data_IF_122293950419
#
_entry.id   IF_122293950419
#
_cell.length_a   1.000
_cell.length_b   1.000
_cell.length_c   1.000
_cell.angle_alpha   90.00
_cell.angle_beta   90.00
_cell.angle_gamma   90.00
#
_symmetry.space_group_name_H-M   'P 1'
#
loop_
_entity.id
_entity.type
_entity.pdbx_description
1 polymer ?
#
# COMPACT_ATOMS: atom_id res chain seq x y z
N UNK A 1 -30.19 -6.94 -16.85
CA UNK A 1 -30.19 -5.78 -17.19
C UNK A 1 -29.27 -5.76 -18.43
N UNK A 2 -28.66 -7.26 -18.76
CA UNK A 2 -27.31 -7.26 -19.03
C UNK A 2 -26.03 -6.17 -18.74
N UNK A 3 -26.52 -5.40 -18.58
CA UNK A 3 -25.00 -4.47 -17.76
C UNK A 3 -23.73 -5.23 -17.81
N UNK A 4 -23.88 -6.36 -16.92
CA UNK A 4 -22.85 -7.19 -16.62
C UNK A 4 -21.33 -7.95 -17.89
N UNK A 5 -22.51 -7.60 -18.86
CA UNK A 5 -21.64 -8.14 -20.16
C UNK A 5 -20.45 -6.86 -20.23
N UNK A 6 -20.89 -5.84 -20.24
CA UNK A 6 -20.33 -4.85 -20.68
C UNK A 6 -19.38 -3.75 -19.18
N UNK A 7 -19.51 -4.66 -18.25
CA UNK A 7 -19.22 -3.31 -17.32
C UNK A 7 -18.00 -4.12 -16.38
N UNK A 8 -16.39 -3.70 -15.87
CA UNK A 8 -15.55 -4.27 -14.46
C UNK A 8 -16.02 -3.53 -13.45
N UNK A 9 -16.44 -4.63 -12.35
CA UNK A 9 -16.75 -4.00 -11.01
C UNK A 9 -15.55 -4.61 -10.47
N UNK A 10 -15.09 -3.24 -9.71
CA UNK A 10 -13.79 -2.93 -8.70
C UNK A 10 -14.65 -3.42 -6.74
N UNK A 11 -14.41 -3.86 -6.31
CA UNK A 11 -14.70 -4.11 -5.29
C UNK A 11 -13.19 -3.71 -4.08
N UNK A 12 -13.23 -3.31 -2.80
CA UNK A 12 -12.17 -2.47 -2.69
C UNK A 12 -12.37 -2.38 -0.96
N UNK A 13 -11.45 -1.51 -0.53
CA UNK A 13 -12.37 -1.15 1.16
C UNK A 13 -10.34 0.43 1.23
N UNK A 14 -10.99 1.46 1.50
CA UNK A 14 -9.81 2.43 1.77
C UNK A 14 -8.65 2.26 2.29
N UNK A 15 -8.79 1.86 3.50
CA UNK A 15 -8.02 1.15 4.77
C UNK A 15 -8.65 0.04 5.33
N UNK A 16 -8.48 -0.49 6.29
CA UNK A 16 -8.73 -1.55 7.28
C UNK A 16 -8.98 -0.60 8.42
N UNK A 17 -9.17 -1.45 9.73
CA UNK A 17 -9.53 -1.52 10.94
C UNK A 17 -8.48 -2.17 11.89
N UNK A 18 -8.24 -1.52 12.91
CA UNK A 18 -6.65 -2.84 14.15
C UNK A 18 -7.97 -3.74 14.64
N UNK A 19 -8.49 -3.63 14.97
CA UNK A 19 -9.92 -4.00 15.96
C UNK A 19 -9.43 -4.80 16.95
N UNK A 20 -8.44 -4.32 17.73
CA UNK A 20 -7.82 -5.13 19.04
C UNK A 20 -6.60 -5.30 18.58
N UNK A 21 -6.06 -5.53 17.22
CA UNK A 21 -4.67 -5.70 17.07
C UNK A 21 -3.58 -4.31 17.67
N UNK A 22 -2.61 -5.04 18.00
CA UNK A 22 -1.50 -4.21 19.25
C UNK A 22 -2.32 -3.61 20.24
N UNK A 23 -3.72 -3.66 20.96
CA UNK A 23 -4.62 -3.35 21.78
C UNK A 23 -5.04 -1.64 20.87
N UNK A 24 -4.76 -1.77 19.79
CA UNK A 24 -5.23 -0.48 18.53
C UNK A 24 -6.90 -0.49 18.57
N UNK A 25 -7.73 0.48 18.13
CA UNK A 25 -8.91 0.39 17.48
C UNK A 25 -9.00 1.10 16.80
N UNK A 26 -10.12 1.32 15.71
CA UNK A 26 -9.93 2.03 14.67
C UNK A 26 -9.06 2.48 13.48
N UNK A 27 -8.72 3.73 13.33
CA UNK A 27 -7.01 3.64 12.30
C UNK A 27 -6.51 4.83 13.05
N UNK A 28 -4.87 5.02 12.14
CA UNK A 28 -4.39 5.98 12.83
C UNK A 28 -3.10 5.48 12.03
N UNK A 29 -1.89 6.01 12.49
CA UNK A 29 -0.76 6.30 11.71
C UNK A 29 0.24 4.79 11.52
N UNK A 30 -0.38 3.92 12.59
CA UNK A 30 0.72 2.63 12.81
C UNK A 30 0.18 1.78 11.68
N UNK A 31 1.36 1.46 10.82
CA UNK A 31 1.23 0.27 9.28
C UNK A 31 1.23 -0.77 9.56
N UNK A 32 -0.02 -1.59 10.55
CA UNK A 32 -0.23 -2.78 10.62
C UNK A 32 -0.71 -3.36 9.49
N UNK A 33 -0.84 -4.75 9.33
CA UNK A 33 -1.58 -5.67 8.00
C UNK A 33 -3.11 -5.33 8.32
N UNK A 34 -3.76 -5.45 9.50
CA UNK A 34 -4.38 -5.09 9.96
C UNK A 34 -5.57 -3.50 9.32
N UNK A 35 -4.98 -2.37 9.13
CA UNK A 35 -4.93 -1.18 8.74
C UNK A 35 -4.56 -1.01 6.81
N UNK A 36 -3.61 -2.19 6.92
CA UNK A 36 -2.94 -1.60 5.51
C UNK A 36 -3.60 -2.49 4.38
N UNK A 37 -3.58 -3.81 4.50
CA UNK A 37 -4.40 -5.01 3.69
C UNK A 37 -6.01 -5.11 4.13
N UNK A 38 -5.84 -4.44 3.04
CA UNK A 38 -7.27 -4.31 2.37
C UNK A 38 -8.22 -5.30 1.36
N UNK A 39 -9.31 -5.65 1.52
CA UNK A 39 -9.94 -6.70 0.51
C UNK A 39 -9.92 -6.13 -0.96
N UNK A 40 -9.26 -6.89 -2.05
CA UNK A 40 -9.70 -6.49 -3.58
C UNK A 40 -10.44 -7.04 -4.34
N UNK A 41 -11.21 -7.28 -5.27
CA UNK A 41 -12.00 -8.02 -6.07
C UNK A 41 -12.10 -7.62 -7.19
N UNK A 42 -11.73 -8.24 -8.17
CA UNK A 42 -12.20 -7.15 -9.73
C UNK A 42 -12.62 -8.51 -10.26
N UNK A 43 -14.12 -8.04 -10.98
CA UNK A 43 -14.76 -9.07 -11.81
C UNK A 43 -14.99 -8.15 -13.13
N UNK A 44 -15.37 -8.92 -14.12
CA UNK A 44 -15.67 -8.18 -15.43
C UNK A 44 -15.67 -9.04 -16.53
N UNK A 45 -16.10 -8.71 -18.08
CA UNK A 45 -16.12 -9.29 -19.21
C UNK A 45 -14.29 -9.22 -19.47
N UNK A 46 -14.12 -11.11 -19.75
CA UNK A 46 -12.79 -10.98 -20.66
C UNK A 46 -11.44 -11.00 -19.37
N UNK A 47 -12.63 -11.20 -17.79
CA UNK A 47 -11.12 -11.31 -16.89
C UNK A 47 -11.31 -13.05 -16.29
N UNK A 48 -9.78 -13.01 -16.12
CA UNK A 48 -9.87 -14.37 -15.44
C UNK A 48 -10.55 -14.83 -14.31
N UNK A 49 -11.53 -15.55 -14.02
CA UNK A 49 -12.56 -16.43 -12.93
C UNK A 49 -11.70 -17.19 -12.21
N UNK A 50 -12.37 -17.16 -10.88
CA UNK A 50 -11.17 -17.74 -9.69
C UNK A 50 -10.08 -17.72 -9.74
N UNK A 51 -9.72 -16.77 -10.30
CA UNK A 51 -7.75 -16.08 -10.11
C UNK A 51 -7.51 -15.92 -8.60
N UNK A 52 -6.79 -15.97 -7.97
CA UNK A 52 -6.53 -15.07 -7.07
C UNK A 52 -4.70 -14.62 -7.06
N UNK A 53 -4.66 -13.78 -7.26
CA UNK A 53 -2.98 -12.47 -7.18
C UNK A 53 -2.28 -11.93 -5.83
N UNK A 54 -1.08 -13.04 -5.62
CA UNK A 54 -0.50 -13.10 -4.47
C UNK A 54 0.20 -12.12 -4.64
N UNK A 55 0.62 -11.17 -5.76
CA UNK A 55 1.50 -9.82 -5.62
C UNK A 55 1.41 -9.12 -4.78
N UNK A 56 2.24 -8.11 -4.22
CA UNK A 56 2.06 -6.98 -3.41
C UNK A 56 1.26 -5.62 -4.47
N UNK A 57 -0.07 -5.43 -4.22
CA UNK A 57 -0.51 -4.37 -5.25
C UNK A 57 -0.96 -3.04 -3.95
N UNK A 58 -1.74 -1.99 -4.54
CA UNK A 58 -1.77 -1.06 -3.96
C UNK A 58 -2.99 -0.14 -4.34
N UNK A 59 -3.98 0.44 -3.52
CA UNK A 59 -4.58 1.26 -3.90
C UNK A 59 -4.83 1.90 -5.32
N UNK A 60 -3.70 2.71 -4.78
CA UNK A 60 -2.81 3.87 -5.92
C UNK A 60 -3.00 2.79 -7.23
N UNK A 61 -2.59 1.75 -7.38
CA UNK A 61 -3.22 0.99 -8.75
C UNK A 61 -4.73 1.24 -8.98
N UNK A 62 -5.37 1.48 -8.71
CA UNK A 62 -6.57 1.46 -8.87
C UNK A 62 -7.30 2.63 -9.97
N UNK A 63 -6.65 4.22 -10.07
CA UNK A 63 -6.75 4.63 -11.01
C UNK A 63 -6.04 4.56 -12.57
N UNK A 64 -5.03 4.18 -12.55
CA UNK A 64 -4.32 3.57 -13.80
C UNK A 64 -5.11 2.15 -14.33
N UNK A 65 -5.82 1.08 -13.23
CA UNK A 65 -6.17 -0.08 -14.02
C UNK A 65 -7.09 0.68 -14.16
N UNK A 66 -8.17 1.38 -13.78
CA UNK A 66 -9.59 1.78 -14.83
C UNK A 66 -9.12 2.57 -15.76
N UNK A 67 -8.31 3.71 -16.21
CA UNK A 67 -8.09 3.95 -17.45
C UNK A 67 -7.32 3.27 -18.43
N UNK A 68 -6.35 1.92 -18.25
CA UNK A 68 -6.15 1.51 -19.07
C UNK A 68 -7.49 0.63 -19.68
N UNK A 69 -8.01 -0.16 -18.72
CA UNK A 69 -9.48 -1.06 -19.41
C UNK A 69 -10.52 -0.26 -20.06
N UNK A 70 -10.36 1.32 -19.60
CA UNK A 70 -11.49 2.42 -20.59
C UNK A 70 -10.79 2.55 -21.79
N UNK A 71 -9.26 2.42 -22.03
CA UNK A 71 -8.69 2.67 -23.00
C UNK A 71 -8.18 4.30 -22.87
N UNK A 72 -8.60 5.00 -21.90
CA UNK A 72 -8.00 6.58 -21.69
C UNK A 72 -7.25 7.02 -21.50
N UNK A 73 -6.37 8.09 -21.82
CA UNK A 73 -5.33 8.09 -21.31
C UNK A 73 -5.55 9.13 -19.84
N UNK A 74 -4.89 9.23 -19.19
CA UNK A 74 -5.09 9.89 -17.76
C UNK A 74 -4.56 11.62 -18.14
N UNK A 75 -5.38 12.35 -17.61
CA UNK A 75 -4.94 13.90 -17.50
C UNK A 75 -3.47 13.83 -16.86
N UNK A 76 -2.85 13.31 -15.70
CA UNK A 76 -2.10 14.01 -15.19
C UNK A 76 -1.17 12.30 -14.55
N UNK A 77 0.36 12.35 -15.06
CA UNK A 77 0.72 10.92 -13.88
C UNK A 77 0.22 10.71 -13.17
N UNK A 78 0.57 9.18 -12.88
CA UNK A 78 -0.02 8.50 -12.27
C UNK A 78 1.17 7.80 -11.09
N UNK A 79 0.76 7.52 -9.88
CA UNK A 79 2.34 6.94 -8.89
C UNK A 79 2.27 5.30 -9.31
N UNK A 80 0.40 5.48 -9.02
CA UNK A 80 0.15 4.14 -9.29
C UNK A 80 0.78 3.15 -10.52
N UNK A 81 0.57 1.78 -10.59
CA UNK A 81 0.35 1.28 -12.47
C UNK A 81 -0.53 0.24 -12.49
N UNK A 82 -1.08 0.10 -13.25
CA UNK A 82 -2.29 -0.64 -14.07
C UNK A 82 -2.04 -1.85 -13.34
N UNK A 83 -2.69 -2.89 -12.94
CA UNK A 83 -3.16 -3.78 -12.33
C UNK A 83 -3.21 -4.63 -13.35
N UNK A 84 -3.50 -4.27 -14.91
CA UNK A 84 -3.91 -5.49 -16.05
C UNK A 84 -2.97 -6.74 -15.75
N UNK A 85 -1.47 -6.48 -16.35
CA UNK A 85 -0.62 -7.51 -16.21
C UNK A 85 -0.87 -8.20 -15.16
N UNK A 86 -1.07 -8.16 -13.90
CA UNK A 86 -1.19 -9.16 -12.74
C UNK A 86 -2.27 -9.86 -12.67
N UNK A 87 -3.61 -9.36 -13.17
CA UNK A 87 -5.31 -9.63 -13.54
C UNK A 87 -5.21 -11.11 -14.43
N UNK A 88 -4.15 -10.29 -15.60
CA UNK A 88 -4.73 -11.34 -17.36
C UNK A 88 -3.35 -12.41 -17.32
N UNK A 89 -2.15 -11.77 -17.00
CA UNK A 89 -1.29 -12.69 -17.03
C UNK A 89 -0.56 -13.28 -15.49
N UNK A 90 -0.75 -12.83 -14.34
CA UNK A 90 -0.09 -13.10 -13.48
C UNK A 90 1.57 -12.59 -13.25
N UNK A 91 1.59 -11.26 -13.97
CA UNK A 91 2.75 -10.56 -14.26
C UNK A 91 3.48 -10.43 -12.45
N UNK A 92 4.67 -10.55 -11.96
CA UNK A 92 5.20 -10.51 -10.68
C UNK A 92 5.40 -8.87 -10.46
N UNK A 93 5.42 -8.62 -9.23
CA UNK A 93 5.55 -7.29 -8.71
C UNK A 93 6.27 -7.42 -7.43
N UNK A 94 7.25 -7.07 -7.11
CA UNK A 94 8.00 -7.35 -5.89
C UNK A 94 7.67 -6.76 -4.49
N UNK A 95 7.13 -5.50 -4.43
CA UNK A 95 6.20 -3.94 -3.70
C UNK A 95 5.54 -3.44 -3.97
N UNK A 96 4.39 -2.91 -3.21
CA UNK A 96 3.82 -1.98 -2.42
C UNK A 96 4.48 -0.31 -1.91
N UNK A 97 4.04 0.26 -1.98
CA UNK A 97 4.61 1.63 -1.31
C UNK A 97 3.25 2.38 -0.25
N UNK A 98 3.26 2.62 0.74
CA UNK A 98 2.36 3.32 1.43
C UNK A 98 2.88 4.90 2.12
N UNK A 99 2.18 5.71 2.05
CA UNK A 99 2.77 6.85 3.07
C UNK A 99 1.22 7.25 3.71
N UNK A 100 1.98 7.98 4.88
CA UNK A 100 1.16 8.97 5.68
C UNK A 100 1.89 9.92 6.35
N UNK A 101 1.18 11.12 6.48
CA UNK A 101 1.64 12.37 6.50
C UNK A 101 0.64 12.78 8.05
N UNK A 102 1.13 13.12 9.26
CA UNK A 102 0.36 13.80 10.59
C UNK A 102 1.02 14.67 10.61
N UNK A 103 0.37 15.94 10.64
CA UNK A 103 0.68 17.22 10.95
C UNK A 103 0.35 17.36 12.95
N UNK A 104 1.49 17.89 13.25
CA UNK A 104 1.27 18.57 14.45
C UNK A 104 0.02 19.40 15.13
N UNK A 105 -0.81 19.68 14.80
CA UNK A 105 -1.73 20.76 14.28
C UNK A 105 -2.70 19.25 15.19
N UNK A 106 -2.68 17.79 14.50
CA UNK A 106 -3.84 16.90 15.21
C UNK A 106 -3.67 15.71 16.17
N UNK A 107 -2.45 15.46 16.60
CA UNK A 107 -2.14 14.99 17.80
C UNK A 107 -0.88 15.14 18.43
N UNK A 108 0.06 16.71 18.35
CA UNK A 108 0.71 17.11 18.56
C UNK A 108 2.08 16.72 18.62
N UNK A 109 2.00 15.75 17.53
CA UNK A 109 3.28 15.27 16.89
C UNK A 109 3.30 15.41 15.14
N UNK A 110 4.51 15.13 14.41
CA UNK A 110 4.15 14.65 13.56
C UNK A 110 4.76 13.84 12.87
N UNK A 111 4.40 12.95 11.86
CA UNK A 111 4.96 11.91 11.63
C UNK A 111 4.97 12.12 9.52
N UNK A 112 6.19 11.36 9.35
CA UNK A 112 5.89 11.23 7.84
C UNK A 112 6.29 9.46 7.51
N UNK A 113 5.46 8.99 7.58
CA UNK A 113 5.63 7.76 7.25
C UNK A 113 5.40 6.77 5.93
N UNK A 114 6.86 6.08 5.77
CA UNK A 114 6.92 5.51 4.20
C UNK A 114 6.70 4.08 5.02
N UNK A 115 6.17 3.32 4.04
CA UNK A 115 6.03 1.61 4.19
C UNK A 115 5.87 0.90 3.00
N UNK A 116 6.95 0.31 3.22
CA UNK A 116 7.43 -0.51 2.07
C UNK A 116 6.55 -2.09 2.07
N UNK A 117 5.97 -2.76 1.80
CA UNK A 117 5.63 -3.91 1.45
C UNK A 117 5.85 -5.03 0.55
N UNK A 118 6.20 -5.78 0.75
CA UNK A 118 6.93 -7.22 -0.35
C UNK A 118 5.70 -8.58 0.06
N UNK A 119 6.01 -9.80 -0.71
CA UNK A 119 5.29 -10.60 -0.17
C UNK A 119 5.96 -11.66 1.15
N UNK A 120 6.48 -11.18 1.87
CA UNK A 120 7.18 -11.82 3.01
C UNK A 120 7.63 -10.38 4.07
N UNK A 121 8.00 -9.54 3.42
CA UNK A 121 8.25 -8.32 4.77
C UNK A 121 7.67 -7.30 4.58
N UNK A 122 7.49 -6.41 5.55
CA UNK A 122 7.15 -5.15 5.81
C UNK A 122 8.33 -4.10 6.28
N UNK A 123 8.33 -3.09 6.02
CA UNK A 123 9.19 -2.06 6.64
C UNK A 123 8.36 -0.45 6.42
N UNK A 124 8.06 -0.03 7.92
CA UNK A 124 7.91 1.48 7.92
C UNK A 124 8.62 2.25 8.65
N UNK A 125 9.36 3.20 8.00
CA UNK A 125 10.01 4.02 8.57
C UNK A 125 9.29 5.74 8.86
N UNK A 126 9.59 6.45 9.88
CA UNK A 126 9.25 7.66 10.24
C UNK A 126 10.49 8.89 9.57
N UNK A 127 10.27 9.37 8.60
CA UNK A 127 11.39 9.95 8.07
C UNK A 127 11.58 11.57 8.78
N UNK A 128 10.70 11.49 10.11
CA UNK A 128 10.74 12.91 10.74
C UNK A 128 11.83 12.50 12.02
N UNK A 129 11.74 11.30 12.63
CA UNK A 129 12.57 10.69 13.86
C UNK A 129 14.01 9.48 13.07
N UNK A 130 13.30 8.73 12.06
CA UNK A 130 14.50 7.56 11.42
C UNK A 130 13.82 6.67 12.41
N UNK A 131 12.80 6.74 13.01
CA UNK A 131 12.27 5.35 13.69
C UNK A 131 11.90 4.14 13.02
N UNK A 132 11.99 3.19 12.85
CA UNK A 132 11.33 2.03 11.99
C UNK A 132 10.81 1.16 12.84
N UNK A 133 9.89 0.13 11.96
CA UNK A 133 9.55 -0.87 11.83
C UNK A 133 9.78 -1.78 10.80
N UNK A 134 10.51 -3.06 11.11
CA UNK A 134 10.24 -4.18 10.12
C UNK A 134 10.01 -5.61 10.76
N UNK A 135 9.24 -6.07 10.01
CA UNK A 135 8.40 -7.53 10.40
C UNK A 135 8.35 -8.36 9.34
N UNK A 136 8.73 -9.68 9.70
CA UNK A 136 8.51 -11.55 8.59
C UNK A 136 7.58 -11.53 8.61
N UNK A 137 6.37 -11.08 7.44
CA UNK A 137 5.23 -11.41 8.08
C UNK A 137 4.75 -13.13 7.32
N UNK A 138 5.98 -13.83 6.76
CA UNK A 138 6.01 -15.37 7.00
C UNK A 138 5.76 -15.69 8.52
N UNK A 139 7.26 -15.65 9.62
CA UNK A 139 7.73 -16.45 10.04
C UNK A 139 6.48 -15.52 11.51
N UNK A 140 6.52 -14.07 11.06
CA UNK A 140 5.69 -13.33 12.57
C UNK A 140 4.54 -12.33 11.49
N UNK A 141 3.46 -13.24 11.36
CA UNK A 141 2.07 -12.42 10.22
C UNK A 141 1.71 -11.73 11.46
N UNK A 142 1.84 -11.85 12.88
CA UNK A 142 1.41 -10.70 13.69
C UNK A 142 1.93 -9.84 13.84
N UNK A 143 3.09 -9.65 13.57
CA UNK A 143 3.87 -8.41 13.83
C UNK A 143 4.52 -7.60 14.81
N UNK A 144 4.55 -8.83 15.79
CA UNK A 144 4.58 -8.80 17.39
C UNK A 144 6.32 -8.47 17.22
N UNK A 145 7.43 -8.84 16.57
CA UNK A 145 8.57 -8.44 16.56
C UNK A 145 9.15 -7.86 15.89
N UNK A 146 9.47 -6.67 16.28
CA UNK A 146 9.91 -5.58 15.53
C UNK A 146 11.57 -5.66 15.15
N UNK A 147 11.96 -6.42 14.18
CA UNK A 147 13.52 -6.23 13.07
C UNK A 147 14.01 -5.10 13.02
N UNK A 148 13.66 -4.00 12.74
CA UNK A 148 14.39 -3.02 12.63
C UNK A 148 16.00 -2.64 13.14
N UNK A 149 16.15 -2.92 14.03
CA UNK A 149 17.57 -2.83 14.89
C UNK A 149 18.10 -3.96 15.19
N UNK A 150 17.93 -4.98 14.87
CA UNK A 150 18.29 -6.25 14.37
C UNK A 150 19.33 -6.79 13.19
N UNK A 151 20.26 -6.53 14.02
CA UNK A 151 21.43 -6.98 13.13
C UNK A 151 21.51 -8.07 12.19
N UNK A 152 20.70 -9.23 12.45
CA UNK A 152 20.31 -10.21 11.49
C UNK A 152 19.87 -10.06 10.71
N UNK A 153 18.45 -8.81 10.30
CA UNK A 153 17.76 -8.46 9.87
C UNK A 153 18.29 -7.26 8.76
N UNK A 154 19.78 -6.91 8.80
CA UNK A 154 20.17 -5.75 8.16
C UNK A 154 20.73 -5.99 6.67
N UNK A 155 20.78 -7.12 6.16
CA UNK A 155 20.72 -7.16 4.89
C UNK A 155 19.13 -7.47 3.78
N UNK A 156 18.07 -7.34 4.68
CA UNK A 156 16.42 -7.39 4.64
C UNK A 156 16.20 -6.06 4.58
N UNK A 157 16.50 -5.62 5.34
CA UNK A 157 16.54 -4.03 5.88
C UNK A 157 17.13 -2.96 5.07
N UNK A 158 18.37 -3.08 4.21
CA UNK A 158 19.07 -2.87 3.15
C UNK A 158 18.18 -2.77 1.60
N UNK A 159 17.63 -4.07 1.95
CA UNK A 159 17.07 -4.57 0.33
C UNK A 159 15.31 -3.66 0.10
N UNK A 160 14.99 -3.47 1.59
CA UNK A 160 13.64 -2.75 1.38
C UNK A 160 13.63 -1.19 1.37
N UNK A 161 15.14 -0.47 2.19
CA UNK A 161 15.22 0.64 2.10
C UNK A 161 15.77 0.79 0.44
N UNK A 162 16.53 0.17 -0.41
CA UNK A 162 16.24 0.52 -1.71
C UNK A 162 14.89 0.94 -2.46
N UNK A 163 14.21 -0.25 -2.17
CA UNK A 163 12.64 -0.02 -2.59
C UNK A 163 12.06 1.09 -1.72
N UNK A 164 12.07 1.73 -1.04
CA UNK A 164 11.65 2.72 -0.74
C UNK A 164 12.33 4.36 -1.07
N UNK A 165 13.88 3.97 -1.68
CA UNK A 165 14.28 4.99 -2.10
C UNK A 165 13.71 5.09 -3.70
N UNK A 166 12.62 4.26 -4.01
CA UNK A 166 12.43 4.67 -5.52
C UNK A 166 11.25 5.68 -4.90
N UNK A 167 11.00 5.52 -4.27
CA UNK A 167 9.82 6.56 -3.90
C UNK A 167 9.82 8.04 -4.57
N UNK A 168 8.72 8.36 -5.43
CA UNK A 168 8.46 9.69 -6.56
C UNK A 168 8.63 10.70 -5.88
N UNK A 169 9.91 11.54 -6.39
CA UNK A 169 10.19 12.64 -5.76
C UNK A 169 9.11 14.14 -5.22
N UNK A 170 8.00 14.00 -6.41
CA UNK A 170 7.17 14.70 -6.21
C UNK A 170 6.02 14.61 -4.92
N UNK A 171 6.48 13.45 -4.20
CA UNK A 171 5.72 12.94 -3.26
C UNK A 171 6.85 13.96 -2.26
N UNK A 172 7.78 14.14 -2.21
CA UNK A 172 8.45 14.43 -0.64
C UNK A 172 8.14 16.27 -1.18
N UNK A 173 7.30 16.75 -1.68
CA UNK A 173 7.03 18.26 -1.24
C UNK A 173 6.10 18.40 -0.42
N UNK A 174 6.25 19.03 0.82
CA UNK A 174 5.65 19.45 1.73
C UNK A 174 4.08 20.02 1.43
N UNK A 175 3.52 19.23 1.30
CA UNK A 175 1.58 19.75 0.54
C UNK A 175 1.16 21.28 1.48
N UNK A 176 1.37 21.99 1.48
CA UNK A 176 0.76 23.10 2.10
C UNK A 176 -1.13 22.78 2.21
N UNK A 177 -1.01 23.15 3.37
CA UNK A 177 -2.34 22.80 3.94
C UNK A 177 -3.31 23.68 3.18
N UNK A 178 -4.25 22.84 2.07
CA UNK A 178 -5.50 22.50 1.16
C UNK A 178 -6.31 22.67 2.82
N UNK A 179 -7.70 23.64 3.42
CA UNK A 179 -8.13 23.72 4.21
C UNK A 179 -8.70 22.23 4.42
N UNK A 180 -9.11 22.11 6.30
CA UNK A 180 -9.84 21.40 6.52
C UNK A 180 -10.91 21.47 6.40
N UNK A 181 -11.68 20.63 5.85
CA UNK A 181 -13.07 20.83 6.10
C UNK A 181 -13.78 19.89 7.12
#
# INVERSE_FOLDING_TARGET
TGLDENTIIIYFADHGDWLGDHGLILKGPMHYEGLLRVPMIVRGPGLPAGKVCNEPVSTLDLAPTMFDYAAVEPLRPQHGASLRPQIESAAPREFALNEWELLPTRAGVALSLRTVRTKTHKMTVDYQSAAGELYDLIADPDEMTNLFDDPAAAKVRSELDRMLATWPDDMREVQTQVGMA
#
